data_IF_489965020363
#
_entry.id   IF_489965020363
#
_cell.length_a   1.000
_cell.length_b   1.000
_cell.length_c   1.000
_cell.angle_alpha   90.00
_cell.angle_beta   90.00
_cell.angle_gamma   90.00
#
_symmetry.space_group_name_H-M   'P 1'
#
loop_
_entity.id
_entity.type
_entity.pdbx_description
1 polymer ?
#
# COMPACT_ATOMS: atom_id res chain seq x y z
N UNK A 1 -7.57 -27.17 14.12
CA UNK A 1 -5.62 -27.13 13.58
C UNK A 1 -5.01 -26.24 14.41
N UNK A 2 -4.10 -26.23 14.95
CA UNK A 2 -3.42 -25.20 15.51
C UNK A 2 -2.57 -23.80 14.39
N UNK A 3 -3.40 -23.02 14.70
CA UNK A 3 -2.98 -21.94 14.15
C UNK A 3 -1.35 -21.87 13.79
N UNK A 4 -0.94 -21.16 12.34
CA UNK A 4 0.53 -20.50 12.49
C UNK A 4 0.70 -19.39 13.41
N UNK A 5 1.71 -20.06 14.35
CA UNK A 5 2.14 -19.20 15.59
C UNK A 5 2.96 -18.29 15.00
N UNK A 6 2.92 -16.86 15.32
CA UNK A 6 3.77 -15.62 15.14
C UNK A 6 4.95 -15.84 15.91
N UNK A 7 6.38 -15.28 15.67
CA UNK A 7 7.60 -15.52 16.49
C UNK A 7 7.43 -13.85 17.35
N UNK A 8 7.25 -14.58 18.46
CA UNK A 8 7.19 -13.24 19.99
C UNK A 8 7.92 -11.99 19.47
N UNK A 9 7.70 -10.80 19.24
CA UNK A 9 8.29 -9.53 18.77
C UNK A 9 7.99 -8.88 17.36
N UNK A 10 7.92 -10.05 16.13
CA UNK A 10 7.99 -10.06 14.65
C UNK A 10 6.42 -10.47 14.42
N UNK A 11 5.86 -10.08 13.28
CA UNK A 11 4.39 -10.33 12.71
C UNK A 11 4.41 -11.26 11.82
N UNK A 12 5.66 -12.46 11.81
CA UNK A 12 6.37 -13.46 11.06
C UNK A 12 6.37 -14.72 11.25
N UNK A 13 5.91 -15.66 10.80
CA UNK A 13 6.43 -17.13 10.80
C UNK A 13 7.88 -17.73 11.44
N UNK A 14 8.27 -16.93 10.08
CA UNK A 14 10.43 -17.39 10.33
C UNK A 14 10.82 -15.89 10.60
N UNK A 15 12.10 -15.74 10.86
CA UNK A 15 12.78 -14.86 11.34
C UNK A 15 13.64 -14.15 9.97
N UNK A 16 13.13 -13.37 9.93
CA UNK A 16 13.99 -12.31 8.67
C UNK A 16 15.61 -13.30 8.15
N UNK A 17 16.60 -12.93 8.96
CA UNK A 17 17.85 -13.95 8.47
C UNK A 17 17.67 -15.41 8.00
N UNK A 18 16.63 -16.05 8.29
CA UNK A 18 16.25 -17.01 7.95
C UNK A 18 14.93 -17.48 6.40
N UNK A 19 14.31 -15.94 6.05
CA UNK A 19 13.67 -15.32 5.30
C UNK A 19 14.96 -15.42 4.08
N UNK A 20 15.77 -14.56 4.26
CA UNK A 20 17.14 -13.84 3.42
C UNK A 20 17.53 -15.24 2.81
N UNK A 21 18.12 -16.65 3.76
CA UNK A 21 18.35 -18.03 3.33
C UNK A 21 17.71 -18.26 2.56
N UNK A 22 16.21 -18.56 2.69
CA UNK A 22 14.78 -19.39 1.68
C UNK A 22 15.10 -18.78 0.31
N UNK A 23 15.08 -17.42 0.60
CA UNK A 23 14.75 -16.93 -0.95
C UNK A 23 16.12 -16.83 -1.31
N UNK A 24 17.12 -16.56 -1.01
CA UNK A 24 18.50 -16.12 -1.59
C UNK A 24 18.67 -16.59 -3.08
N UNK A 25 18.59 -17.57 -3.27
CA UNK A 25 18.88 -18.29 -4.59
C UNK A 25 17.59 -17.72 -5.92
N UNK A 26 15.61 -17.65 -5.10
CA UNK A 26 15.21 -17.52 -5.85
C UNK A 26 15.28 -16.17 -6.56
N UNK A 27 15.41 -15.30 -5.93
CA UNK A 27 16.18 -13.57 -5.77
C UNK A 27 16.94 -13.48 -7.00
N UNK A 28 18.03 -14.20 -6.84
CA UNK A 28 19.19 -13.88 -8.00
C UNK A 28 18.68 -14.70 -9.09
N UNK A 29 17.73 -15.71 -9.29
CA UNK A 29 17.08 -16.34 -10.87
C UNK A 29 15.87 -15.58 -10.81
N UNK A 30 15.28 -14.49 -10.15
CA UNK A 30 14.68 -13.32 -10.68
C UNK A 30 14.94 -12.43 -11.09
N UNK A 31 16.41 -12.23 -11.15
CA UNK A 31 17.31 -10.95 -11.66
C UNK A 31 17.56 -10.11 -10.48
N UNK A 32 18.10 -10.21 -9.26
CA UNK A 32 18.01 -9.72 -8.36
C UNK A 32 19.70 -9.29 -8.31
N UNK A 33 20.21 -8.27 -8.51
CA UNK A 33 21.80 -8.62 -9.10
C UNK A 33 22.55 -8.05 -7.61
N UNK A 34 21.69 -7.05 -6.96
CA UNK A 34 22.27 -6.46 -5.79
C UNK A 34 21.17 -6.12 -4.77
N UNK A 35 21.84 -6.46 -3.17
CA UNK A 35 21.23 -6.07 -2.14
C UNK A 35 21.77 -5.31 -1.62
N UNK A 36 21.51 -3.26 -1.71
CA UNK A 36 22.05 -2.30 -1.24
C UNK A 36 21.66 -2.16 0.26
N UNK A 37 22.92 -1.12 0.89
CA UNK A 37 22.44 -0.45 2.63
C UNK A 37 22.42 0.75 1.63
N UNK A 38 21.17 1.61 1.86
CA UNK A 38 21.05 2.58 1.59
C UNK A 38 20.58 3.88 2.52
N UNK A 39 20.85 2.89 4.29
CA UNK A 39 20.43 4.20 5.55
C UNK A 39 21.52 5.07 5.47
N UNK A 40 22.22 4.97 4.91
CA UNK A 40 23.37 6.13 4.96
C UNK A 40 23.35 7.24 4.22
N UNK A 41 22.45 7.08 3.21
CA UNK A 41 21.50 8.55 2.52
C UNK A 41 21.11 9.32 3.30
N UNK A 42 20.54 8.70 4.23
CA UNK A 42 19.63 10.23 5.33
C UNK A 42 20.70 9.68 6.87
N UNK A 43 19.92 10.76 7.68
CA UNK A 43 20.62 10.94 8.79
C UNK A 43 19.95 10.51 9.95
N UNK A 44 18.56 10.01 9.53
CA UNK A 44 17.70 9.09 10.61
C UNK A 44 18.58 7.58 11.25
N UNK A 45 19.16 7.27 10.13
CA UNK A 45 19.47 5.80 10.67
C UNK A 45 18.65 4.40 11.01
N UNK A 46 17.32 4.95 10.40
CA UNK A 46 16.56 3.51 11.01
C UNK A 46 16.76 2.38 8.93
N UNK A 47 17.08 1.44 9.35
CA UNK A 47 17.21 0.89 8.22
C UNK A 47 16.68 0.91 6.75
N UNK A 48 16.72 0.90 5.51
CA UNK A 48 16.69 0.90 4.59
C UNK A 48 17.59 0.33 3.72
N UNK A 49 16.97 -0.75 2.75
CA UNK A 49 18.11 -1.68 1.82
C UNK A 49 17.20 -1.57 0.67
N UNK A 50 17.97 -2.09 -0.86
CA UNK A 50 17.25 -1.39 -1.92
C UNK A 50 17.72 -2.97 -2.76
N UNK A 51 16.98 -3.36 -3.09
CA UNK A 51 17.31 -4.68 -4.41
C UNK A 51 16.90 -3.93 -5.52
N UNK A 52 18.05 -4.39 -6.50
CA UNK A 52 18.34 -4.30 -7.90
C UNK A 52 17.99 -4.81 -8.45
N UNK A 53 16.83 -5.13 -9.72
CA UNK A 53 16.50 -6.16 -10.60
C UNK A 53 17.11 -5.17 -12.10
N UNK A 54 18.08 -4.79 -12.60
CA UNK A 54 18.20 -4.23 -13.99
C UNK A 54 17.02 -5.46 -14.77
N UNK A 55 16.59 -4.10 -15.71
CA UNK A 55 15.87 -4.75 -16.85
C UNK A 55 14.93 -5.27 -16.49
N UNK A 56 13.72 -4.86 -15.16
CA UNK A 56 13.15 -6.01 -15.01
C UNK A 56 11.84 -6.73 -15.60
N UNK A 57 11.46 -5.40 -16.35
CA UNK A 57 10.18 -5.53 -16.88
C UNK A 57 8.90 -4.81 -16.20
N UNK A 58 9.07 -4.35 -14.84
CA UNK A 58 8.29 -4.09 -14.32
C UNK A 58 8.77 -2.16 -14.27
N UNK A 59 7.92 -1.07 -13.98
CA UNK A 59 7.91 0.15 -14.12
C UNK A 59 9.50 0.71 -13.27
N UNK A 60 9.28 -0.21 -12.12
CA UNK A 60 10.67 -0.37 -11.39
C UNK A 60 11.87 -0.86 -11.23
N UNK A 61 13.14 -0.80 -11.25
CA UNK A 61 14.22 -1.75 -11.33
C UNK A 61 14.83 -1.67 -9.94
N UNK A 62 14.15 -0.86 -8.76
CA UNK A 62 14.73 -0.90 -7.52
C UNK A 62 13.73 -1.00 -6.53
N UNK A 63 13.28 -1.74 -5.81
CA UNK A 63 12.66 -2.38 -4.92
C UNK A 63 13.21 -2.00 -3.34
N UNK A 64 12.67 -1.91 -2.65
CA UNK A 64 13.21 -1.25 -0.81
C UNK A 64 12.41 -1.52 0.04
N UNK A 65 13.25 -1.93 1.19
CA UNK A 65 12.73 -2.68 1.71
C UNK A 65 13.19 -2.16 3.61
N UNK A 66 12.56 -2.01 4.48
CA UNK A 66 12.55 -1.11 5.53
C UNK A 66 12.32 -1.98 6.73
N UNK A 67 12.86 -1.64 8.03
CA UNK A 67 12.69 -2.25 9.31
C UNK A 67 13.27 -1.54 10.57
N UNK A 68 12.98 -2.26 11.82
CA UNK A 68 13.83 -1.62 12.94
C UNK A 68 15.05 -2.25 13.56
N UNK A 69 15.51 -3.01 12.70
CA UNK A 69 16.55 -3.97 12.58
C UNK A 69 17.62 -4.12 10.60
N UNK A 70 18.51 -4.30 10.68
CA UNK A 70 18.79 -4.03 8.90
C UNK A 70 18.24 -5.35 8.26
N UNK A 71 18.23 -6.41 9.67
CA UNK A 71 18.51 -7.86 8.46
C UNK A 71 16.64 -7.77 8.34
N UNK A 72 15.70 -7.15 8.88
CA UNK A 72 14.44 -6.96 8.82
C UNK A 72 14.04 -6.00 7.60
N UNK A 73 14.99 -5.08 7.29
CA UNK A 73 14.87 -4.61 5.89
C UNK A 73 15.16 -4.78 4.63
N UNK A 74 16.41 -5.87 5.16
CA UNK A 74 16.88 -6.66 3.68
C UNK A 74 15.76 -7.78 3.78
N UNK A 75 14.94 -8.30 4.32
CA UNK A 75 14.34 -9.40 3.84
C UNK A 75 13.61 -8.95 3.31
N UNK A 76 12.75 -7.77 4.08
CA UNK A 76 11.89 -6.58 3.10
C UNK A 76 12.19 -6.33 1.34
N UNK A 77 13.42 -6.03 1.42
CA UNK A 77 13.90 -5.56 0.10
C UNK A 77 13.67 -6.44 -0.92
N UNK A 78 14.52 -8.07 -0.64
CA UNK A 78 14.43 -8.91 -1.42
C UNK A 78 12.76 -9.71 -1.27
N UNK A 79 12.01 -9.66 -0.62
CA UNK A 79 10.68 -10.12 -0.44
C UNK A 79 9.55 -9.36 -1.32
N UNK A 80 10.17 -8.20 -1.94
CA UNK A 80 9.19 -7.08 -2.74
C UNK A 80 9.80 -7.14 -4.02
N UNK A 81 10.99 -7.52 -4.13
CA UNK A 81 11.55 -7.97 -5.44
C UNK A 81 10.59 -9.38 -5.90
N UNK A 82 10.63 -10.46 -5.12
CA UNK A 82 10.46 -11.48 -5.21
C UNK A 82 8.50 -11.06 -5.90
N UNK A 83 8.26 -10.78 -4.86
CA UNK A 83 6.94 -10.17 -5.21
C UNK A 83 6.24 -9.62 -6.40
N UNK A 84 6.84 -8.47 -7.08
CA UNK A 84 6.57 -7.82 -7.86
C UNK A 84 7.39 -8.77 -9.19
N UNK A 85 8.55 -9.48 -9.23
CA UNK A 85 9.01 -9.98 -10.16
C UNK A 85 8.15 -11.50 -10.14
N UNK A 86 7.56 -11.93 -9.82
CA UNK A 86 6.78 -13.47 -9.26
C UNK A 86 5.37 -12.76 -9.93
N UNK A 87 4.84 -11.68 -9.40
CA UNK A 87 3.68 -11.58 -10.03
C UNK A 87 3.95 -10.73 -11.76
N UNK A 88 4.71 -10.39 -11.99
CA UNK A 88 4.84 -10.04 -13.48
C UNK A 88 5.00 -11.30 -14.54
N UNK A 89 5.96 -12.62 -14.07
CA UNK A 89 5.93 -13.81 -14.26
C UNK A 89 5.01 -14.91 -14.50
N UNK A 90 3.96 -15.09 -13.29
CA UNK A 90 2.80 -15.59 -13.11
C UNK A 90 2.10 -15.98 -14.18
N UNK A 91 1.61 -17.02 -14.68
CA UNK A 91 0.75 -17.52 -15.39
C UNK A 91 -0.15 -17.97 -15.52
N UNK A 92 -1.02 -18.21 -14.30
CA UNK A 92 -1.74 -19.41 -13.80
C UNK A 92 -2.68 -19.74 -14.97
N UNK A 93 -3.00 -20.96 -14.64
CA UNK A 93 -4.48 -21.77 -15.58
C UNK A 93 -5.99 -20.19 -15.86
N UNK A 94 -5.73 -19.89 -17.49
CA UNK A 94 -7.04 -18.89 -17.64
C UNK A 94 -8.09 -19.25 -18.54
N UNK A 95 -9.02 -19.02 -18.71
CA UNK A 95 -10.44 -19.37 -19.36
C UNK A 95 -10.61 -17.96 -20.08
N UNK A 96 -11.55 -18.28 -20.97
CA UNK A 96 -11.70 -16.83 -22.51
C UNK A 96 -13.41 -16.83 -22.58
N UNK A 97 -13.99 -16.10 -22.19
CA UNK A 97 -15.55 -15.79 -21.76
C UNK A 97 -15.73 -14.06 -21.92
N UNK A 98 -17.19 -13.67 -22.21
CA UNK A 98 -17.49 -13.13 -21.60
C UNK A 98 -17.99 -12.99 -20.24
N UNK A 99 -18.23 -11.65 -19.49
CA UNK A 99 -18.98 -11.78 -18.21
C UNK A 99 -20.71 -12.08 -18.66
N UNK A 100 -21.10 -11.65 -19.66
CA UNK A 100 -22.36 -12.12 -19.49
C UNK A 100 -22.59 -13.33 -19.83
N UNK A 101 -21.39 -14.31 -20.37
CA UNK A 101 -21.58 -16.11 -20.28
C UNK A 101 -21.57 -16.31 -18.88
N UNK A 102 -20.50 -15.81 -18.45
CA UNK A 102 -19.37 -16.39 -17.76
C UNK A 102 -20.45 -16.75 -16.09
N UNK A 103 -20.88 -15.29 -15.90
CA UNK A 103 -22.11 -15.28 -14.86
C UNK A 103 -22.91 -16.00 -14.70
N UNK A 104 -23.59 -16.55 -15.83
CA UNK A 104 -24.56 -17.94 -15.77
C UNK A 104 -24.32 -19.08 -15.41
N UNK A 105 -23.04 -19.30 -15.04
CA UNK A 105 -22.68 -20.60 -15.26
C UNK A 105 -21.89 -21.10 -14.03
N UNK A 106 -21.37 -19.84 -13.59
CA UNK A 106 -20.09 -20.14 -12.46
C UNK A 106 -20.27 -18.43 -11.87
N UNK A 107 -19.85 -18.68 -10.56
CA UNK A 107 -19.19 -17.34 -9.91
C UNK A 107 -18.34 -16.22 -10.61
N UNK A 108 -18.59 -15.31 -10.84
CA UNK A 108 -17.68 -14.53 -11.75
C UNK A 108 -17.89 -12.97 -10.85
N UNK A 109 -16.74 -12.46 -10.67
CA UNK A 109 -16.29 -11.02 -10.39
C UNK A 109 -16.97 -9.86 -11.62
N UNK A 110 -18.00 -9.80 -11.42
CA UNK A 110 -18.85 -8.03 -11.68
C UNK A 110 -17.65 -6.87 -11.49
N UNK A 111 -16.78 -6.97 -12.15
CA UNK A 111 -15.94 -5.74 -13.13
C UNK A 111 -16.19 -4.34 -12.44
N UNK A 112 -17.94 -4.10 -12.69
CA UNK A 112 -18.37 -2.90 -12.33
C UNK A 112 -18.55 -2.67 -10.74
N UNK A 113 -17.87 -3.64 -9.90
CA UNK A 113 -18.33 -3.75 -8.67
C UNK A 113 -17.24 -3.26 -7.84
N UNK A 114 -15.81 -3.37 -9.24
CA UNK A 114 -14.50 -2.88 -8.44
C UNK A 114 -14.36 -1.03 -9.10
N UNK A 115 -13.53 -0.40 -7.83
CA UNK A 115 -13.76 0.72 -7.33
C UNK A 115 -12.36 1.67 -8.30
N UNK A 116 -12.48 1.18 -9.62
CA UNK A 116 -11.13 1.49 -10.94
C UNK A 116 -12.17 1.81 -11.45
N UNK A 117 -11.29 2.54 -11.99
CA UNK A 117 -11.78 3.37 -13.82
C UNK A 117 -11.74 1.59 -14.49
N UNK A 118 -13.37 1.54 -15.35
CA UNK A 118 -12.90 0.13 -16.32
C UNK A 118 -12.64 1.53 -17.65
N UNK A 119 -12.32 0.51 -18.43
CA UNK A 119 -11.59 0.98 -19.86
C UNK A 119 -13.00 1.26 -20.75
N UNK A 120 -12.75 2.70 -21.68
CA UNK A 120 -13.44 3.33 -22.25
C UNK A 120 -14.41 1.74 -23.33
N UNK A 121 -13.61 0.76 -23.77
CA UNK A 121 -13.88 -0.06 -24.55
C UNK A 121 -14.57 -1.16 -23.68
N UNK A 122 -15.10 -0.94 -22.26
CA UNK A 122 -15.97 -2.27 -21.62
C UNK A 122 -16.81 -2.59 -21.86
N UNK A 123 -17.40 -4.26 -22.28
CA UNK A 123 -18.56 -4.83 -21.92
C UNK A 123 -18.84 -5.65 -21.38
N UNK A 124 -19.98 -5.85 -21.06
CA UNK A 124 -20.27 -7.64 -20.08
C UNK A 124 -20.14 -7.85 -21.20
N UNK A 125 -20.87 -7.86 -22.75
CA UNK A 125 -20.56 -9.13 -23.91
C UNK A 125 -19.21 -9.17 -25.07
N UNK A 126 -18.20 -8.49 -24.39
CA UNK A 126 -17.09 -8.70 -24.32
C UNK A 126 -16.06 -9.74 -23.91
N UNK A 127 -15.07 -10.51 -24.98
CA UNK A 127 -14.40 -11.36 -24.09
C UNK A 127 -12.81 -10.94 -23.95
N UNK A 128 -12.82 -11.19 -22.50
CA UNK A 128 -11.57 -11.40 -21.35
C UNK A 128 -11.17 -12.37 -20.95
N UNK A 129 -9.96 -12.73 -20.80
CA UNK A 129 -9.23 -13.53 -19.46
C UNK A 129 -9.78 -13.85 -18.31
N UNK A 130 -10.08 -14.67 -17.76
CA UNK A 130 -10.34 -15.07 -16.85
C UNK A 130 -9.44 -16.26 -16.09
N UNK A 131 -9.45 -15.61 -14.30
CA UNK A 131 -8.62 -17.05 -13.28
C UNK A 131 -9.20 -17.23 -12.21
N UNK A 132 -8.98 -18.22 -11.80
CA UNK A 132 -9.48 -18.88 -10.55
C UNK A 132 -8.38 -17.72 -9.24
N UNK A 133 -10.12 -17.41 -8.58
CA UNK A 133 -9.11 -16.96 -7.15
C UNK A 133 -10.40 -17.90 -6.24
N UNK A 134 -9.98 -17.80 -4.72
CA UNK A 134 -10.89 -18.50 -3.42
C UNK A 134 -11.12 -17.21 -2.87
N UNK A 135 -12.72 -17.01 -2.68
CA UNK A 135 -13.44 -16.73 -1.27
C UNK A 135 -12.63 -17.08 -0.05
N UNK A 136 -12.37 -15.89 0.57
CA UNK A 136 -11.37 -16.03 2.41
C UNK A 136 -12.66 -16.74 2.96
N UNK A 137 -14.36 -15.92 2.78
CA UNK A 137 -15.58 -16.20 3.22
C UNK A 137 -16.05 -17.67 3.29
N UNK A 138 -16.29 -18.11 2.22
CA UNK A 138 -17.19 -18.85 1.47
C UNK A 138 -16.27 -20.04 1.29
N UNK A 139 -15.28 -19.82 0.75
CA UNK A 139 -14.36 -21.04 0.37
C UNK A 139 -14.60 -21.49 -1.09
N UNK A 140 -15.41 -20.30 -1.98
CA UNK A 140 -16.06 -20.96 -2.92
C UNK A 140 -14.75 -20.07 -4.32
N UNK A 141 -14.90 -21.02 -5.33
CA UNK A 141 -14.23 -20.23 -6.60
C UNK A 141 -14.72 -19.30 -7.70
N UNK A 142 -14.28 -18.29 -7.58
CA UNK A 142 -14.49 -17.49 -8.53
C UNK A 142 -13.67 -17.17 -9.49
N UNK A 143 -14.34 -16.60 -10.49
CA UNK A 143 -13.04 -16.16 -11.69
C UNK A 143 -12.98 -14.32 -11.77
N UNK A 144 -11.77 -14.36 -11.73
CA UNK A 144 -11.58 -12.62 -11.79
C UNK A 144 -11.00 -12.53 -12.86
N UNK A 145 -10.99 -11.20 -13.62
CA UNK A 145 -10.44 -10.70 -15.03
C UNK A 145 -8.81 -11.05 -14.33
N UNK A 146 -7.92 -11.43 -15.52
CA UNK A 146 -6.88 -12.03 -15.35
C UNK A 146 -6.03 -10.52 -14.83
N UNK A 147 -6.23 -9.47 -16.15
CA UNK A 147 -5.29 -7.99 -15.62
C UNK A 147 -5.74 -7.50 -14.48
N UNK A 148 -6.84 -7.81 -13.52
CA UNK A 148 -6.89 -7.19 -12.23
C UNK A 148 -6.01 -7.97 -11.09
N UNK A 149 -5.94 -9.48 -11.40
CA UNK A 149 -5.44 -10.00 -10.65
C UNK A 149 -3.64 -10.33 -10.79
N UNK A 150 -3.44 -10.13 -12.15
CA UNK A 150 -1.73 -10.04 -12.40
C UNK A 150 -0.98 -8.86 -12.25
N UNK A 151 -0.08 -8.87 -12.58
CA UNK A 151 0.74 -7.27 -13.06
C UNK A 151 1.12 -7.10 -13.94
N UNK A 152 0.87 -6.36 -15.09
CA UNK A 152 1.77 -6.23 -16.23
C UNK A 152 1.50 -6.89 -17.16
N UNK A 153 0.72 -7.92 -17.09
CA UNK A 153 0.47 -9.46 -18.29
C UNK A 153 -0.24 -8.72 -19.40
N UNK A 154 1.11 -8.70 -20.71
CA UNK A 154 0.99 -7.89 -21.82
C UNK A 154 0.34 -8.51 -22.83
N UNK A 155 1.21 -9.93 -22.48
CA UNK A 155 0.99 -11.14 -23.18
C UNK A 155 -0.27 -12.26 -22.58
N UNK A 156 -1.26 -11.73 -22.38
CA UNK A 156 -2.46 -12.31 -22.42
C UNK A 156 -3.27 -11.73 -22.66
N UNK A 157 -4.31 -12.90 -23.48
CA UNK A 157 -5.06 -12.39 -24.64
C UNK A 157 -6.17 -11.66 -24.09
N UNK A 158 -6.82 -10.96 -24.88
CA UNK A 158 -7.52 -9.94 -25.01
C UNK A 158 -7.15 -8.40 -24.17
N UNK A 159 -7.84 -7.55 -23.77
CA UNK A 159 -7.85 -5.96 -23.32
C UNK A 159 -8.12 -6.39 -21.76
N UNK A 160 -7.56 -5.26 -20.94
CA UNK A 160 -7.73 -5.24 -19.47
C UNK A 160 -9.49 -4.55 -19.34
N UNK A 161 -10.02 -5.36 -18.65
CA UNK A 161 -11.12 -4.61 -18.20
C UNK A 161 -11.26 -3.13 -17.38
N UNK A 162 -9.74 -2.80 -16.89
CA UNK A 162 -9.57 -1.81 -16.27
C UNK A 162 -8.53 -0.99 -16.92
N UNK A 163 -8.18 0.36 -16.89
CA UNK A 163 -7.43 1.53 -17.71
C UNK A 163 -6.05 1.48 -16.87
N UNK A 164 -6.24 1.03 -15.76
CA UNK A 164 -5.33 0.76 -14.67
C UNK A 164 -4.60 0.01 -14.33
N UNK A 165 -3.28 -0.47 -14.42
CA UNK A 165 -3.15 -2.08 -13.62
C UNK A 165 -2.60 -1.42 -12.17
N UNK A 166 -2.65 -1.80 -11.04
CA UNK A 166 -1.83 -1.60 -9.85
C UNK A 166 -1.39 -2.66 -8.75
N UNK A 167 -1.11 -2.63 -7.82
CA UNK A 167 -0.15 -3.70 -7.19
C UNK A 167 -1.17 -3.66 -5.52
N UNK A 168 -2.27 -2.73 -5.40
CA UNK A 168 -2.84 -2.58 -4.18
C UNK A 168 -3.39 -4.06 -3.75
N UNK A 169 -3.18 -4.68 -3.00
CA UNK A 169 -3.51 -6.35 -2.34
C UNK A 169 -2.49 -6.94 -3.02
N UNK A 170 -1.74 -7.08 -3.63
CA UNK A 170 -0.23 -8.03 -4.09
C UNK A 170 0.64 -7.64 -2.84
N UNK A 171 0.95 -9.12 -2.45
CA UNK A 171 2.07 -9.17 -1.49
C UNK A 171 2.37 -10.51 -1.31
N UNK A 172 3.66 -10.46 -0.73
CA UNK A 172 4.20 -11.64 -0.48
C UNK A 172 4.49 -12.15 1.17
N UNK A 173 4.91 -13.31 1.28
CA UNK A 173 5.06 -13.55 2.87
C UNK A 173 6.03 -15.18 2.35
N UNK A 174 6.10 -15.74 3.60
CA UNK A 174 7.05 -16.78 3.70
C UNK A 174 6.25 -17.86 3.57
N UNK A 175 4.88 -17.34 3.97
CA UNK A 175 3.64 -18.69 3.96
C UNK A 175 2.33 -17.95 3.21
N UNK A 176 1.27 -18.42 2.67
CA UNK A 176 0.45 -18.17 2.23
C UNK A 176 -0.75 -17.19 2.87
N UNK A 177 -0.52 -17.61 4.72
CA UNK A 177 -1.24 -16.74 5.50
C UNK A 177 -0.33 -15.45 5.67
N UNK A 178 0.73 -14.98 5.85
CA UNK A 178 1.51 -14.12 6.12
C UNK A 178 1.40 -13.19 4.77
N UNK A 179 1.17 -13.62 3.47
CA UNK A 179 1.28 -12.98 2.01
C UNK A 179 -0.23 -12.23 2.19
N UNK A 180 -1.58 -12.91 2.65
CA UNK A 180 -2.59 -12.81 3.43
C UNK A 180 -3.00 -11.56 3.94
N UNK A 181 -2.46 -11.66 5.32
CA UNK A 181 -2.76 -10.95 6.03
C UNK A 181 -1.78 -9.68 5.94
N UNK A 182 -0.65 -9.62 4.90
CA UNK A 182 -0.25 -8.21 4.41
C UNK A 182 -0.87 -7.63 3.62
N UNK A 183 -1.54 -8.57 2.69
CA UNK A 183 -2.51 -7.72 1.25
C UNK A 183 -3.61 -7.39 1.86
N UNK A 184 -4.32 -8.08 3.45
CA UNK A 184 -5.36 -7.28 4.11
C UNK A 184 -4.92 -6.07 4.50
N UNK A 185 -3.90 -6.11 5.60
CA UNK A 185 -3.45 -5.15 5.96
C UNK A 185 -3.25 -3.70 4.98
N UNK A 186 -2.66 -3.98 4.14
CA UNK A 186 -2.29 -2.97 2.99
C UNK A 186 -3.62 -2.13 2.31
N UNK A 187 -5.05 -3.21 1.79
CA UNK A 187 -5.99 -3.24 1.39
C UNK A 187 -6.73 -1.97 2.41
N UNK A 188 -6.73 -2.33 4.04
CA UNK A 188 -7.25 -1.53 4.84
C UNK A 188 -6.49 -0.40 4.92
N UNK A 189 -5.18 -0.31 4.77
CA UNK A 189 -4.25 0.97 4.76
C UNK A 189 -4.77 2.23 3.65
N UNK A 190 -5.09 1.60 2.40
CA UNK A 190 -5.51 2.51 0.85
C UNK A 190 -6.97 2.99 1.22
N UNK A 191 -7.85 1.94 1.45
CA UNK A 191 -9.21 2.09 2.20
C UNK A 191 -9.11 3.53 2.91
N UNK A 192 -8.56 3.40 4.21
CA UNK A 192 -8.49 4.69 5.38
C UNK A 192 -7.69 5.79 4.48
N UNK A 193 -6.83 5.59 3.90
CA UNK A 193 -6.25 7.01 3.11
C UNK A 193 -7.44 7.29 2.47
N UNK A 194 -7.25 6.88 1.57
CA UNK A 194 -8.53 7.45 0.61
C UNK A 194 -9.90 8.20 1.35
N UNK A 195 -10.61 7.85 2.62
CA UNK A 195 -11.36 8.52 3.39
C UNK A 195 -10.54 9.50 4.26
N UNK A 196 -9.16 9.33 4.36
CA UNK A 196 -8.25 10.74 5.02
C UNK A 196 -8.01 11.59 3.98
N UNK A 197 -7.94 11.47 2.57
CA UNK A 197 -7.62 12.43 1.55
C UNK A 197 -8.98 13.25 1.13
N UNK A 198 -10.30 12.15 1.54
CA UNK A 198 -11.50 12.88 0.92
C UNK A 198 -11.61 14.04 2.59
N UNK A 199 -11.71 13.64 3.09
CA UNK A 199 -11.96 14.19 4.50
C UNK A 199 -10.93 15.52 4.63
N UNK A 200 -9.79 15.64 4.51
CA UNK A 200 -8.92 16.37 4.24
C UNK A 200 -9.12 17.86 3.68
N UNK A 201 -9.49 17.42 1.81
CA UNK A 201 -9.65 17.83 0.89
C UNK A 201 -11.59 18.56 1.09
N UNK A 202 -12.00 18.56 2.48
CA UNK A 202 -12.89 18.94 2.49
C UNK A 202 -13.06 20.24 1.69
N UNK A 203 -13.69 19.58 0.91
CA UNK A 203 -14.47 19.84 0.55
C UNK A 203 -15.55 20.61 0.41
N UNK A 204 -15.27 21.36 0.76
CA UNK A 204 -16.64 22.38 0.27
C UNK A 204 -16.57 23.05 -0.46
N UNK A 205 -16.77 23.53 -0.86
CA UNK A 205 -17.43 24.40 -1.50
C UNK A 205 -16.92 24.88 -2.92
N UNK A 206 -16.03 24.12 -3.49
CA UNK A 206 -15.69 25.19 -4.52
C UNK A 206 -14.99 23.70 -5.70
N UNK A 207 -15.65 23.41 -6.61
CA UNK A 207 -14.95 22.92 -7.80
C UNK A 207 -13.91 23.06 -7.76
N UNK A 208 -12.91 21.79 -6.99
CA UNK A 208 -11.30 22.78 -6.97
C UNK A 208 -10.91 21.08 -7.80
N UNK A 209 -10.44 21.36 -9.14
CA UNK A 209 -9.77 20.37 -9.85
C UNK A 209 -8.99 19.68 -8.45
N UNK A 210 -8.97 18.44 -8.40
CA UNK A 210 -9.02 17.63 -7.20
C UNK A 210 -6.62 17.03 -8.27
N UNK A 211 -6.50 18.17 -8.67
CA UNK A 211 -4.76 17.95 -9.50
C UNK A 211 -3.85 18.89 -8.21
N UNK A 212 -3.37 17.78 -7.83
CA UNK A 212 -1.91 17.81 -7.08
C UNK A 212 -1.68 19.10 -6.35
N UNK A 213 -1.90 18.78 -5.26
CA UNK A 213 -1.35 20.31 -3.76
C UNK A 213 -1.67 21.62 -3.99
N UNK A 214 -2.95 22.03 -5.06
CA UNK A 214 -3.29 23.04 -5.14
C UNK A 214 -4.31 23.47 -3.98
N UNK A 215 -4.10 24.22 -2.96
CA UNK A 215 -5.16 24.63 -1.76
C UNK A 215 -5.60 25.55 -1.49
N UNK A 216 -6.85 25.87 -1.80
CA UNK A 216 -7.52 27.15 -1.92
C UNK A 216 -6.85 27.38 -0.57
N UNK A 217 -6.85 28.84 -0.42
CA UNK A 217 -6.36 28.99 0.50
C UNK A 217 -7.37 29.98 1.32
N UNK A 218 -8.43 29.51 1.59
CA UNK A 218 -10.00 29.69 2.47
C UNK A 218 -10.78 28.66 3.15
N UNK A 219 -10.66 27.91 4.04
CA UNK A 219 -11.05 27.58 5.09
C UNK A 219 -10.35 26.60 6.08
N UNK A 220 -10.88 26.27 7.31
CA UNK A 220 -10.09 25.62 8.10
C UNK A 220 -10.08 24.25 7.60
N UNK A 221 -8.63 23.56 7.43
CA UNK A 221 -8.82 22.30 7.61
C UNK A 221 -9.68 21.82 8.81
N UNK A 222 -10.24 20.52 8.24
CA UNK A 222 -11.11 20.04 9.85
C UNK A 222 -9.88 19.15 10.36
N UNK A 223 -8.40 19.20 10.69
CA UNK A 223 -7.20 18.68 11.10
C UNK A 223 -8.20 17.97 12.81
N UNK A 224 -9.01 18.16 13.00
CA UNK A 224 -9.57 17.65 14.35
C UNK A 224 -10.24 16.02 13.57
N UNK A 225 -10.84 15.93 12.44
CA UNK A 225 -11.00 15.11 12.18
C UNK A 225 -10.35 13.69 12.22
N UNK A 226 -8.77 13.85 12.16
CA UNK A 226 -8.01 12.88 12.26
C UNK A 226 -6.94 13.35 13.78
N UNK A 227 -7.17 12.72 14.79
CA UNK A 227 -6.29 12.95 16.04
C UNK A 227 -4.77 12.72 15.87
N UNK A 228 -4.15 13.99 15.83
CA UNK A 228 -2.66 13.67 16.48
C UNK A 228 -2.50 12.53 17.69
N UNK A 229 -1.53 11.98 17.69
CA UNK A 229 -0.99 10.71 18.35
C UNK A 229 0.17 10.86 18.98
N UNK A 230 0.01 10.90 20.27
CA UNK A 230 0.94 10.98 21.91
C UNK A 230 1.44 9.61 21.82
N UNK A 231 2.75 9.07 21.67
CA UNK A 231 2.98 8.08 21.30
C UNK A 231 3.53 7.32 22.56
N UNK A 232 4.33 8.52 23.56
CA UNK A 232 5.35 8.50 24.48
C UNK A 232 6.29 8.31 23.72
N UNK A 233 7.34 7.20 24.83
CA UNK A 233 9.07 6.91 24.75
C UNK A 233 8.96 5.55 23.57
N UNK A 234 9.51 5.79 22.44
CA UNK A 234 9.79 5.20 21.13
C UNK A 234 11.14 5.12 20.67
N UNK A 235 11.51 4.53 20.23
CA UNK A 235 13.17 3.81 20.07
C UNK A 235 13.31 4.72 18.61
N UNK A 236 11.95 3.99 17.67
CA UNK A 236 12.05 4.72 16.56
C UNK A 236 11.86 6.49 16.58
N UNK A 237 11.43 7.03 16.94
CA UNK A 237 10.80 8.38 16.83
C UNK A 237 12.29 8.94 17.88
N UNK A 238 13.05 8.52 18.75
CA UNK A 238 13.73 8.72 19.50
C UNK A 238 15.19 9.21 18.11
N UNK A 239 15.26 8.51 17.03
CA UNK A 239 16.00 8.33 16.24
C UNK A 239 15.98 9.80 15.34
N UNK A 240 15.14 9.84 15.11
CA UNK A 240 14.10 11.39 13.94
C UNK A 240 14.36 12.39 15.07
N UNK A 241 14.25 12.32 16.31
CA UNK A 241 14.38 13.82 17.30
C UNK A 241 15.94 14.02 17.71
N UNK A 242 16.67 12.76 17.42
CA UNK A 242 18.25 12.99 17.64
C UNK A 242 18.76 13.67 16.42
N UNK A 243 17.99 14.09 15.47
CA UNK A 243 18.54 14.73 14.24
C UNK A 243 17.51 15.72 13.67
N UNK A 244 16.82 15.97 14.73
CA UNK A 244 16.18 17.47 14.97
C UNK A 244 14.99 17.20 13.79
N UNK A 245 14.42 16.28 13.77
CA UNK A 245 13.00 15.91 12.89
C UNK A 245 12.13 15.59 13.81
N UNK A 246 10.79 15.87 13.81
CA UNK A 246 9.81 15.90 14.62
C UNK A 246 8.94 15.36 13.77
N UNK A 247 8.32 13.96 13.87
CA UNK A 247 7.08 13.28 12.91
C UNK A 247 5.87 13.79 13.45
N UNK A 248 5.00 14.44 13.03
CA UNK A 248 3.48 14.27 13.31
C UNK A 248 2.96 12.61 12.86
N UNK A 249 2.40 12.57 14.16
CA UNK A 249 1.69 11.35 13.73
C UNK A 249 -0.13 11.20 14.26
N UNK A 250 -0.42 10.75 13.09
CA UNK A 250 -1.78 10.96 13.02
C UNK A 250 -2.53 9.47 13.05
N UNK A 251 -3.58 9.30 13.90
CA UNK A 251 -4.28 8.26 13.75
C UNK A 251 -5.68 8.30 12.91
N UNK A 252 -5.74 7.74 11.65
CA UNK A 252 -6.49 7.59 10.61
C UNK A 252 -7.62 6.44 10.57
N UNK A 253 -7.57 5.60 11.50
CA UNK A 253 -8.44 4.71 11.86
C UNK A 253 -9.91 4.90 11.42
N UNK A 254 -9.92 4.48 10.46
CA UNK A 254 -11.62 4.25 9.75
C UNK A 254 -12.91 3.68 10.63
N UNK A 255 -13.82 3.74 9.93
CA UNK A 255 -15.14 2.76 9.77
C UNK A 255 -14.65 1.07 10.22
N UNK A 256 -13.71 0.82 8.73
CA UNK A 256 -13.00 -0.42 9.66
C UNK A 256 -12.61 -1.03 10.73
N UNK A 257 -12.22 0.37 11.48
CA UNK A 257 -11.49 -0.10 12.99
C UNK A 257 -10.28 -1.13 13.16
N UNK A 258 -9.86 -0.86 11.65
CA UNK A 258 -8.21 -1.62 11.56
C UNK A 258 -7.24 -0.31 12.07
N UNK A 259 -6.51 -0.13 13.25
CA UNK A 259 -5.41 0.54 13.30
C UNK A 259 -4.71 1.13 12.23
N UNK A 260 -5.09 2.43 11.60
CA UNK A 260 -4.22 2.79 11.27
C UNK A 260 -3.50 3.90 11.09
N UNK A 261 -2.23 3.94 11.30
CA UNK A 261 -1.24 5.12 11.92
C UNK A 261 -0.96 5.66 10.85
N UNK A 262 -0.68 7.28 10.25
CA UNK A 262 -0.26 8.09 9.06
C UNK A 262 0.88 8.66 10.01
N UNK A 263 2.46 8.65 9.85
CA UNK A 263 3.17 9.67 10.32
C UNK A 263 3.90 10.44 8.88
N UNK A 264 4.04 11.62 9.58
CA UNK A 264 4.78 12.94 8.18
C UNK A 264 5.59 13.80 9.00
N UNK A 265 6.86 13.63 8.27
CA UNK A 265 7.93 14.93 8.70
C UNK A 265 8.02 15.96 7.16
N UNK A 266 8.19 17.26 8.01
CA UNK A 266 8.93 18.32 7.00
C UNK A 266 10.15 18.51 7.18
N UNK A 267 11.13 18.69 6.36
CA UNK A 267 12.89 18.69 6.75
C UNK A 267 13.20 20.09 6.65
N UNK A 268 12.89 20.80 7.19
CA UNK A 268 13.50 22.72 7.22
C UNK A 268 15.43 22.69 6.87
N UNK A 269 15.38 21.85 7.33
CA UNK A 269 17.44 22.07 6.92
C UNK A 269 18.30 21.79 5.61
N UNK A 270 16.80 21.54 4.99
CA UNK A 270 17.68 21.21 3.63
C UNK A 270 17.16 22.56 3.15
N UNK A 271 17.76 23.70 3.02
CA UNK A 271 17.52 25.21 3.31
C UNK A 271 16.76 25.29 1.26
N UNK A 272 17.13 24.82 0.45
CA UNK A 272 16.67 24.93 -0.93
C UNK A 272 14.99 24.31 -1.40
N UNK A 273 15.49 23.20 -0.19
CA UNK A 273 13.71 22.14 -1.08
C UNK A 273 13.39 21.82 0.29
N UNK A 274 12.76 22.36 1.25
CA UNK A 274 12.07 21.98 1.84
C UNK A 274 11.15 20.13 1.32
N UNK A 275 11.44 19.32 1.68
CA UNK A 275 10.79 18.09 1.25
C UNK A 275 9.97 17.40 2.14
N UNK A 276 8.85 17.53 2.23
CA UNK A 276 7.94 16.53 2.65
C UNK A 276 7.75 14.89 2.40
N UNK A 277 7.93 14.15 3.73
CA UNK A 277 7.59 13.05 3.12
C UNK A 277 6.74 11.90 4.42
N UNK A 278 6.25 10.60 4.11
CA UNK A 278 5.00 10.43 4.92
C UNK A 278 5.98 8.98 4.57
N UNK A 279 5.17 8.10 6.16
CA UNK A 279 4.39 6.85 5.74
C UNK A 279 3.30 6.02 6.78
N UNK A 280 2.86 5.33 6.21
CA UNK A 280 1.67 4.37 6.70
C UNK A 280 1.98 3.38 7.04
N UNK A 281 0.80 2.56 8.03
CA UNK A 281 1.20 1.26 8.17
C UNK A 281 -0.53 1.04 8.93
N UNK A 282 -1.19 0.24 8.81
CA UNK A 282 -2.43 -0.62 9.12
C UNK A 282 -1.99 -1.94 9.34
N UNK A 283 -2.43 -2.60 10.59
CA UNK A 283 -2.30 -3.79 11.43
C UNK A 283 -3.34 -3.81 12.66
N UNK A 284 -3.91 -4.80 13.03
CA UNK A 284 -4.45 -5.30 14.28
C UNK A 284 -3.92 -4.90 15.49
N UNK A 285 -2.36 -5.03 15.65
CA UNK A 285 -1.80 -4.07 16.77
C UNK A 285 -1.46 -3.03 16.37
N UNK A 286 -1.69 -1.81 16.96
CA UNK A 286 -1.87 -0.50 16.72
C UNK A 286 0.18 -0.28 17.15
N UNK A 287 0.78 -0.91 17.50
CA UNK A 287 2.24 -0.86 17.60
C UNK A 287 3.15 -1.39 16.61
N UNK A 288 2.61 -2.24 15.97
CA UNK A 288 2.74 -2.85 14.20
C UNK A 288 2.64 -1.88 13.38
N UNK A 289 0.87 -0.99 13.79
CA UNK A 289 0.80 -0.01 12.55
C UNK A 289 1.97 1.33 12.45
N UNK A 290 1.62 1.45 13.64
CA UNK A 290 3.35 2.36 14.11
C UNK A 290 4.11 2.36 13.78
N UNK A 291 4.99 1.11 14.18
CA UNK A 291 6.33 0.80 13.23
C UNK A 291 5.76 0.81 11.64
N UNK A 292 5.36 0.53 11.45
CA UNK A 292 5.04 0.50 10.07
C UNK A 292 5.29 1.92 9.24
N UNK A 293 4.44 2.80 9.64
CA UNK A 293 4.38 4.26 9.67
C UNK A 293 5.79 4.84 9.53
N UNK A 294 6.33 4.65 10.76
CA UNK A 294 7.95 5.13 11.23
C UNK A 294 9.00 4.76 10.27
N UNK A 295 8.84 3.47 9.80
CA UNK A 295 9.48 2.42 9.21
C UNK A 295 9.65 3.60 7.75
N UNK A 296 8.47 3.15 7.03
CA UNK A 296 7.78 4.15 5.75
C UNK A 296 8.43 5.36 5.99
N UNK A 297 8.13 5.73 6.78
CA UNK A 297 8.53 7.61 6.61
C UNK A 297 10.18 7.51 6.21
N UNK A 298 11.01 6.95 7.06
CA UNK A 298 12.18 6.56 6.88
C UNK A 298 12.56 6.64 5.48
N UNK A 299 11.77 5.17 5.30
CA UNK A 299 12.67 4.65 3.37
C UNK A 299 11.68 5.60 2.25
N UNK A 300 10.46 6.25 3.09
CA UNK A 300 10.27 7.47 1.35
C UNK A 300 11.32 8.70 1.68
N UNK A 301 11.91 9.01 2.53
CA UNK A 301 13.28 9.44 2.68
C UNK A 301 14.35 9.30 1.96
N UNK A 302 14.57 8.16 2.27
CA UNK A 302 15.98 7.50 2.09
C UNK A 302 15.73 7.24 0.22
N UNK A 303 14.63 7.10 -0.17
CA UNK A 303 14.57 6.69 -1.81
C UNK A 303 14.47 8.07 -2.20
N UNK A 304 13.51 9.25 -1.77
CA UNK A 304 13.70 10.44 -2.71
C UNK A 304 14.76 10.87 -2.75
N UNK A 305 16.11 11.06 -1.47
CA UNK A 305 17.71 11.48 -1.38
C UNK A 305 17.91 10.57 -2.11
N UNK A 306 18.01 9.27 -2.78
CA UNK A 306 18.67 8.21 -3.74
C UNK A 306 18.41 8.80 -5.05
N UNK A 307 16.82 9.56 -5.36
CA UNK A 307 16.18 9.62 -6.68
C UNK A 307 16.24 11.04 -7.24
N UNK A 308 16.72 11.84 -6.03
CA UNK A 308 17.11 13.13 -6.39
C UNK A 308 18.75 13.40 -7.32
N UNK A 309 18.87 13.87 -8.50
CA UNK A 309 19.43 14.42 -9.04
C UNK A 309 19.10 15.01 -9.74
N UNK A 310 19.21 16.84 -9.57
CA UNK A 310 18.73 17.57 -10.25
C UNK A 310 19.47 18.21 -11.78
N UNK A 311 20.33 17.66 -11.84
CA UNK A 311 21.02 17.69 -12.73
C UNK A 311 20.30 16.80 -14.29
N UNK A 312 19.67 15.38 -13.82
CA UNK A 312 18.89 14.48 -14.86
C UNK A 312 17.54 15.29 -15.06
N UNK A 313 17.64 15.87 -16.27
CA UNK A 313 16.10 16.24 -16.86
C UNK A 313 16.24 15.45 -17.77
N UNK A 314 14.73 14.66 -18.35
CA UNK A 314 14.81 13.95 -19.54
C UNK A 314 15.21 15.12 -20.47
N UNK A 315 15.73 14.97 -21.67
CA UNK A 315 16.09 16.41 -22.69
C UNK A 315 14.84 16.63 -23.60
N UNK A 316 13.90 16.50 -23.46
CA UNK A 316 12.35 17.16 -23.71
C UNK A 316 11.59 16.98 -22.24
N UNK A 317 12.35 17.50 -20.86
CA UNK A 317 11.09 18.22 -20.56
C UNK A 317 10.31 19.12 -20.64
N UNK A 318 8.93 18.95 -20.55
CA UNK A 318 8.17 20.07 -20.82
C UNK A 318 8.19 21.19 -19.80
N UNK A 319 7.58 22.38 -20.21
CA UNK A 319 7.47 23.41 -18.80
C UNK A 319 6.37 23.40 -17.99
N UNK A 320 5.48 22.21 -18.04
CA UNK A 320 4.59 21.06 -17.10
C UNK A 320 5.31 20.36 -16.16
N UNK A 321 6.55 19.50 -17.05
CA UNK A 321 7.43 18.66 -16.00
C UNK A 321 8.01 19.39 -15.67
N UNK A 322 8.49 20.85 -15.48
CA UNK A 322 9.20 21.36 -14.87
C UNK A 322 8.12 22.38 -13.26
N UNK A 323 7.41 22.40 -13.73
CA UNK A 323 6.02 23.26 -12.93
C UNK A 323 6.07 22.18 -11.75
N UNK A 324 5.63 20.78 -12.26
CA UNK A 324 5.28 19.88 -11.33
C UNK A 324 6.50 19.35 -10.07
N UNK A 325 7.84 19.25 -11.00
CA UNK A 325 8.86 19.15 -9.66
C UNK A 325 8.87 20.09 -8.91
N UNK A 326 8.96 21.45 -9.83
CA UNK A 326 9.12 22.68 -9.12
C UNK A 326 8.08 23.14 -7.68
N UNK A 327 6.95 22.39 -8.02
CA UNK A 327 6.10 21.93 -7.30
C UNK A 327 5.88 21.53 -6.05
N UNK A 328 6.14 19.89 -6.33
CA UNK A 328 6.88 18.92 -5.13
C UNK A 328 7.94 19.19 -4.57
N UNK A 329 8.79 20.26 -5.46
CA UNK A 329 9.87 20.87 -4.39
C UNK A 329 9.60 22.42 -2.85
N UNK A 330 8.47 23.02 -3.78
CA UNK A 330 8.59 24.22 -3.43
C UNK A 330 6.93 24.08 -2.32
N UNK A 331 6.03 23.50 -1.93
CA UNK A 331 4.88 23.41 -1.32
C UNK A 331 4.73 22.42 -0.53
N UNK A 332 5.79 22.58 0.64
CA UNK A 332 5.66 22.46 1.99
C UNK A 332 4.71 23.05 2.75
N UNK A 333 3.49 22.63 2.49
CA UNK A 333 2.03 23.28 3.06
C UNK A 333 2.03 22.47 4.94
N UNK A 334 2.62 23.38 5.77
CA UNK A 334 2.83 23.21 7.03
C UNK A 334 1.38 22.94 7.22
N UNK A 335 0.01 23.69 6.56
CA UNK A 335 -1.20 23.73 7.18
C UNK A 335 -2.02 22.55 6.42
N UNK A 336 -0.92 21.58 5.92
CA UNK A 336 -1.73 20.53 5.12
C UNK A 336 -2.00 19.33 6.18
N UNK A 337 -2.86 18.86 6.33
CA UNK A 337 -4.11 17.88 7.07
C UNK A 337 -2.75 16.80 7.46
N UNK A 338 -1.64 16.23 6.58
CA UNK A 338 -0.78 15.21 6.99
C UNK A 338 0.49 16.31 7.57
N UNK A 339 0.89 17.37 7.66
CA UNK A 339 1.70 18.26 8.42
C UNK A 339 1.64 18.87 9.69
N UNK A 340 0.17 19.73 9.61
CA UNK A 340 -0.33 20.74 10.29
C UNK A 340 -0.83 19.85 11.92
N UNK A 341 -0.55 20.29 12.99
CA UNK A 341 -0.95 19.94 14.64
C UNK A 341 -2.28 20.39 14.44
N UNK A 342 -3.06 19.15 15.16
CA UNK A 342 -4.30 19.60 15.48
C UNK A 342 -4.24 19.32 17.31
N UNK A 343 -5.06 20.45 17.42
CA UNK A 343 -4.82 20.51 19.22
C UNK A 343 -6.19 18.97 19.80
N UNK A 344 -6.60 18.23 19.14
CA UNK A 344 -7.05 17.05 19.52
C UNK A 344 -6.12 16.60 19.03
N UNK A 345 -5.96 15.55 20.83
CA UNK A 345 -4.88 14.86 20.69
C UNK A 345 -5.41 13.05 21.23
N UNK A 346 -4.53 12.14 20.80
CA UNK A 346 -4.95 11.09 21.51
C UNK A 346 -3.82 10.38 21.94
N UNK A 347 -3.70 9.43 22.90
CA UNK A 347 -2.54 8.76 23.45
C UNK A 347 -2.38 7.35 22.46
N UNK A 348 -1.73 6.74 22.06
CA UNK A 348 -1.52 5.73 21.23
C UNK A 348 -2.20 4.24 22.32
N UNK A 349 -2.33 4.44 23.64
CA UNK A 349 -3.05 3.26 23.99
C UNK A 349 -4.70 3.39 24.21
N UNK A 350 -4.86 4.46 23.63
CA UNK A 350 -6.51 4.97 23.71
C UNK A 350 -6.73 4.23 22.12
N UNK A 351 -5.92 3.85 21.01
CA UNK A 351 -6.41 3.41 19.69
C UNK A 351 -6.47 1.97 20.21
N UNK A 352 -8.22 1.69 19.77
CA UNK A 352 -8.09 0.08 19.90
C UNK A 352 -7.32 -0.61 18.80
N UNK A 353 -7.07 -1.83 19.62
CA UNK A 353 -5.93 -3.05 19.33
C UNK A 353 -6.05 -4.12 19.67
N UNK A 354 -5.28 -5.37 18.99
CA UNK A 354 -5.58 -6.35 19.39
C UNK A 354 -4.70 -7.28 18.77
N UNK A 355 -3.20 -7.66 19.88
CA UNK A 355 -2.76 -8.65 19.76
C UNK A 355 -2.72 -9.77 19.59
N UNK A 356 -2.55 -10.51 18.62
CA UNK A 356 -3.27 -11.75 18.21
C UNK A 356 -1.50 -12.96 18.29
N UNK A 357 -1.71 -14.29 18.75
CA UNK A 357 -0.41 -14.88 18.55
C UNK A 357 -0.60 -15.71 17.35
N UNK A 358 -1.68 -15.96 16.42
CA UNK A 358 -1.37 -16.58 15.03
C UNK A 358 -1.81 -15.47 14.40
N UNK A 359 -1.28 -15.59 13.00
CA UNK A 359 -2.17 -14.99 11.76
C UNK A 359 -3.47 -15.09 10.82
N UNK A 360 -4.04 -16.44 11.34
CA UNK A 360 -5.35 -16.70 11.36
C UNK A 360 -6.36 -16.16 12.06
N UNK A 361 -5.70 -15.42 13.42
CA UNK A 361 -6.58 -14.76 14.23
C UNK A 361 -6.12 -13.32 14.00
N UNK A 362 -5.03 -12.90 12.84
CA UNK A 362 -5.21 -11.63 12.32
C UNK A 362 -5.90 -11.77 11.32
N UNK A 363 -6.01 -12.54 10.32
CA UNK A 363 -6.85 -12.71 9.33
C UNK A 363 -8.06 -12.95 9.57
N UNK A 364 -8.52 -13.70 10.58
CA UNK A 364 -10.23 -13.72 11.19
C UNK A 364 -10.63 -12.48 11.50
N UNK A 365 -10.01 -11.37 12.34
CA UNK A 365 -10.15 -10.05 12.64
C UNK A 365 -10.04 -9.17 11.35
N UNK A 366 -9.61 -9.21 10.44
CA UNK A 366 -9.27 -8.52 9.32
C UNK A 366 -10.40 -8.47 8.18
N UNK A 367 -10.60 -10.19 8.41
CA UNK A 367 -11.89 -10.34 7.07
C UNK A 367 -13.52 -9.82 8.36
N UNK A 368 -13.72 -9.95 8.95
CA UNK A 368 -14.37 -9.34 10.23
C UNK A 368 -14.86 -7.98 9.87
N UNK A 369 -13.59 -7.31 10.17
CA UNK A 369 -14.07 -5.80 10.01
C UNK A 369 -14.32 -5.60 8.74
N UNK A 370 -13.91 -6.13 7.81
CA UNK A 370 -14.58 -5.96 6.10
C UNK A 370 -15.88 -6.15 6.02
N UNK A 371 -16.10 -7.05 6.58
CA UNK A 371 -17.95 -7.64 6.79
C UNK A 371 -18.34 -6.30 7.18
N UNK A 372 -18.00 -6.17 8.14
CA UNK A 372 -18.91 -5.05 9.44
C UNK A 372 -18.92 -3.96 8.34
N UNK A 373 -18.46 -4.00 7.36
CA UNK A 373 -18.61 -2.17 6.29
C UNK A 373 -19.04 -2.94 5.14
N UNK A 374 -19.68 -3.88 5.00
CA UNK A 374 -20.18 -4.23 3.45
C UNK A 374 -19.45 -5.03 2.52
N UNK A 375 -18.25 -5.10 2.98
CA UNK A 375 -16.95 -5.67 1.67
C UNK A 375 -16.96 -7.07 2.41
N UNK A 376 -18.14 -8.14 1.75
CA UNK A 376 -18.88 -9.46 2.27
C UNK A 376 -17.47 -9.98 0.98
N UNK A 377 -17.11 -9.79 0.17
CA UNK A 377 -16.16 -10.86 -0.57
C UNK A 377 -14.79 -10.60 -0.53
N UNK A 378 -13.81 -11.27 -0.14
CA UNK A 378 -12.39 -11.32 -0.16
C UNK A 378 -11.82 -12.36 -0.96
N UNK A 379 -11.62 -12.15 -1.81
CA UNK A 379 -11.00 -13.19 -3.13
C UNK A 379 -9.42 -13.62 -3.01
N UNK A 380 -8.88 -14.11 -2.80
CA UNK A 380 -7.52 -14.98 -3.19
C UNK A 380 -6.78 -14.95 -4.04
N UNK A 381 -6.31 -14.62 -5.05
CA UNK A 381 -5.69 -14.99 -6.30
C UNK A 381 -4.14 -15.79 -5.67
N UNK A 382 -3.93 -17.09 -6.09
CA UNK A 382 -2.46 -17.59 -5.66
C UNK A 382 -1.46 -17.49 -6.92
N UNK A 383 -0.54 -16.81 -6.89
CA UNK A 383 0.01 -16.45 -7.81
C UNK A 383 1.73 -17.18 -7.28
N UNK A 384 1.69 -18.23 -6.27
CA UNK A 384 2.88 -18.76 -6.11
C UNK A 384 3.61 -19.58 -7.28
N UNK A 385 4.56 -19.86 -7.39
CA UNK A 385 5.20 -20.88 -8.51
C UNK A 385 4.75 -22.26 -7.54
N UNK A 386 4.85 -23.52 -8.61
CA UNK A 386 5.09 -24.51 -7.37
C UNK A 386 6.54 -24.57 -6.98
N UNK A 387 6.61 -25.28 -5.71
CA UNK A 387 7.84 -25.92 -5.21
C UNK A 387 8.31 -24.47 -4.52
N UNK A 388 8.08 -23.53 -4.40
CA UNK A 388 8.58 -22.26 -3.29
C UNK A 388 8.40 -22.64 -1.74
N UNK A 389 9.53 -21.88 -1.49
CA UNK A 389 9.29 -21.73 0.09
C UNK A 389 9.17 -19.81 0.26
N UNK A 390 8.35 -19.44 -0.55
CA UNK A 390 7.63 -18.12 -0.10
C UNK A 390 5.85 -18.41 -0.88
N UNK A 391 5.26 -17.43 -0.61
CA UNK A 391 3.79 -16.99 -1.37
C UNK A 391 3.41 -15.82 -1.85
N UNK A 392 3.13 -15.50 -2.92
CA UNK A 392 2.91 -14.66 -3.34
C UNK A 392 1.26 -14.48 -3.98
N UNK A 393 0.40 -13.95 -3.31
CA UNK A 393 -0.84 -13.66 -3.42
C UNK A 393 -0.89 -12.05 -3.88
N UNK A 394 -2.51 -11.98 -5.02
CA UNK A 394 -2.93 -11.29 -4.99
C UNK A 394 -4.19 -11.11 -4.20
N UNK A 395 -5.16 -9.99 -3.21
CA UNK A 395 -6.05 -10.38 -2.54
C UNK A 395 -7.16 -9.08 -3.34
N UNK A 396 -8.15 -9.50 -3.68
CA UNK A 396 -9.10 -8.55 -4.38
C UNK A 396 -10.49 -8.31 -3.48
N UNK A 397 -11.16 -7.54 -2.75
CA UNK A 397 -12.14 -6.85 -2.30
C UNK A 397 -12.72 -5.63 -2.87
N UNK A 398 -14.02 -6.42 -3.58
CA UNK A 398 -15.02 -5.69 -4.24
C UNK A 398 -15.43 -4.15 -3.35
N UNK A 399 -15.45 -3.26 -4.13
CA UNK A 399 -16.19 -2.26 -3.18
C UNK A 399 -15.09 -1.24 -1.92
N UNK A 400 -13.55 -2.08 -1.62
CA UNK A 400 -13.02 -1.24 -1.08
C UNK A 400 -12.47 0.17 -2.27
N UNK A 401 -12.30 1.47 -1.10
CA UNK A 401 -11.94 2.30 -1.78
C UNK A 401 -10.31 2.69 -1.94
N UNK A 402 -9.68 2.70 -3.14
CA UNK A 402 -8.30 2.74 -3.57
C UNK A 402 -8.17 3.99 -3.83
N UNK A 403 -9.38 5.19 -3.99
CA UNK A 403 -8.99 6.70 -5.13
C UNK A 403 -7.43 6.93 -4.71
N UNK A 404 -7.38 6.95 -3.34
CA UNK A 404 -5.97 7.76 -2.94
C UNK A 404 -4.60 7.30 -3.66
N UNK A 405 -4.64 5.98 -4.61
CA UNK A 405 -3.98 5.20 -5.22
C UNK A 405 -3.65 5.63 -6.65
N UNK A 406 -5.19 5.70 -6.94
CA UNK A 406 -4.98 5.58 -8.41
C UNK A 406 -5.61 6.90 -9.10
N UNK A 407 -6.75 7.63 -8.26
CA UNK A 407 -7.56 8.73 -8.71
C UNK A 407 -8.42 8.38 -9.70
N UNK A 408 -8.87 7.12 -9.73
CA UNK A 408 -9.60 6.69 -11.52
C UNK A 408 -11.02 7.00 -10.52
N UNK A 409 -11.55 6.51 -9.50
CA UNK A 409 -13.05 6.24 -9.42
C UNK A 409 -13.36 6.41 -7.61
N UNK A 410 -14.39 7.06 -6.98
CA UNK A 410 -14.86 7.32 -6.17
C UNK A 410 -15.97 5.79 -5.77
N UNK A 411 -15.66 5.08 -5.01
CA UNK A 411 -16.70 4.15 -5.19
C UNK A 411 -18.28 4.57 -4.37
N UNK A 412 -18.81 4.03 -4.10
CA UNK A 412 -19.93 3.99 -3.19
C UNK A 412 -19.87 4.90 -1.98
N UNK A 413 -19.01 3.70 -1.10
CA UNK A 413 -18.57 4.41 0.02
C UNK A 413 -18.14 5.70 0.44
N UNK A 414 -16.83 6.15 -0.85
CA UNK A 414 -16.13 7.10 -0.64
C UNK A 414 -17.40 8.51 -1.13
N UNK A 415 -18.11 8.02 -2.10
CA UNK A 415 -19.11 9.01 -2.51
C UNK A 415 -20.60 9.33 -1.29
N UNK A 416 -20.61 8.17 -0.32
CA UNK A 416 -21.52 8.72 0.74
C UNK A 416 -20.89 9.71 1.97
N UNK A 417 -19.73 8.70 1.96
CA UNK A 417 -18.80 10.36 3.20
C UNK A 417 -18.60 10.82 2.29
N UNK A 418 -18.34 11.50 1.24
CA UNK A 418 -18.31 12.62 0.49
C UNK A 418 -19.52 13.51 0.99
N UNK A 419 -20.53 13.34 0.44
CA UNK A 419 -21.63 13.63 0.73
C UNK A 419 -22.67 14.40 2.16
N UNK A 420 -21.68 13.48 2.96
CA UNK A 420 -22.00 13.36 4.27
C UNK A 420 -21.54 14.76 4.78
N UNK A 421 -20.24 14.95 4.06
CA UNK A 421 -19.34 15.81 4.80
C UNK A 421 -19.48 16.96 3.57
N UNK A 422 -20.05 16.93 2.76
CA UNK A 422 -19.61 18.16 1.61
C UNK A 422 -20.70 19.35 2.16
#
# INVERSE_FOLDING_TARGET
MAGMLKIDGIERTVPAAETIKRVATTAESLGVTRLADITGLDRIGIPVYSSVVPKSGDSLSVYNGKGARPVDAQAGALMEAIERQTALKARPPHIEASFSELSKSANALDPKSINQKLSDDYSDDRTYSWIEGTDLVTGELWWIPAKLAGYLWHDVPHPSCFEINDTNGLASGNCRQEAICHALCELAERDTWTFAELGAHHLPRQRRSLVYGHRAKDGPDDLDMFPCVDVGPNQLLDKFHAVDLFPVIRDLTSELQVPTIFASVADEHITNFPMAHSGMGAHPDVNVALRRALSELAQSRCVDIQGVREDILPPNASPEFFSLHTRRISAVDRSSWYLGRSENTRRLEDIPSHKFDSLESDIDFLVTRFRACGLDRIIVVDLTPDETMYSVVRVIVPGIELWATDHGRLGPRALAFWKKHA
#
